data_IF_417033488494
#
_entry.id   IF_417033488494
#
_cell.length_a   1.000
_cell.length_b   1.000
_cell.length_c   1.000
_cell.angle_alpha   90.00
_cell.angle_beta   90.00
_cell.angle_gamma   90.00
#
_symmetry.space_group_name_H-M   'P 1'
#
loop_
_entity.id
_entity.type
_entity.pdbx_description
1 polymer ?
#
# COMPACT_ATOMS: atom_id res chain seq x y z
N UNK A 1 1.01 -27.71 -30.61
CA UNK A 1 1.66 -27.01 -29.46
C UNK A 1 2.36 -27.41 -28.91
N UNK A 2 4.32 -26.54 -28.98
CA UNK A 2 4.75 -27.36 -27.89
C UNK A 2 4.94 -26.19 -27.24
N UNK A 3 4.51 -26.24 -25.93
CA UNK A 3 4.42 -25.42 -24.61
C UNK A 3 6.18 -26.30 -24.40
N UNK A 4 7.36 -25.33 -23.87
CA UNK A 4 8.25 -25.03 -23.10
C UNK A 4 8.94 -24.33 -22.92
N UNK A 5 9.39 -24.52 -21.63
CA UNK A 5 9.87 -23.58 -20.81
C UNK A 5 10.52 -22.18 -21.21
N UNK A 6 10.01 -21.07 -21.22
CA UNK A 6 10.55 -19.86 -21.91
C UNK A 6 11.04 -19.06 -20.92
N UNK A 7 12.36 -18.16 -21.58
CA UNK A 7 12.54 -17.03 -20.39
C UNK A 7 11.80 -15.67 -21.19
N UNK A 8 10.99 -14.94 -20.22
CA UNK A 8 10.30 -13.67 -20.92
C UNK A 8 11.76 -12.70 -19.88
N UNK A 9 11.71 -11.43 -21.32
CA UNK A 9 12.92 -10.35 -20.65
C UNK A 9 12.06 -9.84 -21.29
N UNK A 10 12.15 -8.44 -20.03
CA UNK A 10 11.69 -7.04 -20.20
C UNK A 10 13.14 -6.21 -20.01
N UNK A 11 13.37 -5.83 -21.50
CA UNK A 11 14.44 -5.03 -22.03
C UNK A 11 13.88 -3.59 -21.22
N UNK A 12 14.82 -2.98 -19.94
CA UNK A 12 14.59 -1.72 -19.80
C UNK A 12 14.50 -0.72 -20.99
N UNK A 13 13.97 0.63 -20.79
CA UNK A 13 14.79 1.66 -21.36
C UNK A 13 15.79 2.34 -21.09
N UNK A 14 16.20 2.64 -19.46
CA UNK A 14 17.49 3.12 -19.25
C UNK A 14 17.99 2.47 -18.43
N UNK A 15 19.21 2.42 -18.59
CA UNK A 15 20.08 1.54 -17.53
C UNK A 15 21.83 1.57 -18.08
N UNK A 16 22.96 0.97 -17.27
CA UNK A 16 24.06 0.45 -17.85
C UNK A 16 23.77 -0.32 -18.40
N UNK A 17 24.73 -0.87 -19.61
CA UNK A 17 25.03 -1.71 -20.05
C UNK A 17 25.29 -2.77 -19.31
N UNK A 18 24.35 -4.49 -19.10
CA UNK A 18 24.86 -5.56 -18.22
C UNK A 18 25.06 -6.22 -18.93
N UNK A 19 26.17 -7.41 -18.74
CA UNK A 19 25.88 -8.60 -19.76
C UNK A 19 25.31 -9.99 -18.75
N UNK A 20 25.44 -9.44 -16.94
CA UNK A 20 25.06 -10.60 -15.61
C UNK A 20 23.24 -10.46 -15.78
N UNK A 21 22.31 -10.97 -15.87
CA UNK A 21 21.09 -10.54 -14.85
C UNK A 21 20.50 -12.28 -14.25
N UNK A 22 20.09 -11.92 -13.26
CA UNK A 22 19.75 -13.04 -11.77
C UNK A 22 18.30 -12.74 -12.37
N UNK A 23 17.78 -13.96 -12.67
CA UNK A 23 16.23 -14.72 -13.24
C UNK A 23 15.41 -14.17 -11.94
N UNK A 24 14.17 -14.08 -11.90
CA UNK A 24 13.60 -14.16 -10.91
C UNK A 24 12.40 -15.50 -10.70
N UNK A 25 12.17 -16.45 -9.80
CA UNK A 25 12.38 -17.80 -9.62
C UNK A 25 10.55 -18.02 -10.35
N UNK A 26 10.02 -16.86 -9.84
CA UNK A 26 8.30 -16.94 -9.95
C UNK A 26 8.42 -15.35 -10.82
N UNK A 27 7.48 -15.74 -11.87
CA UNK A 27 7.24 -14.22 -12.54
C UNK A 27 6.43 -12.85 -11.96
N UNK A 28 6.51 -12.39 -12.43
CA UNK A 28 5.90 -10.41 -11.44
C UNK A 28 4.06 -10.97 -11.79
N UNK A 29 3.73 -10.50 -10.34
CA UNK A 29 2.50 -10.40 -10.36
C UNK A 29 1.84 -9.58 -11.45
N UNK A 30 2.40 -8.60 -12.15
CA UNK A 30 2.27 -7.11 -12.70
C UNK A 30 3.25 -7.17 -13.57
N UNK A 31 3.19 -6.67 -15.03
CA UNK A 31 4.22 -6.43 -16.09
C UNK A 31 4.85 -5.38 -15.38
N UNK A 32 6.46 -5.50 -15.59
CA UNK A 32 7.42 -4.46 -15.24
C UNK A 32 6.73 -3.18 -15.48
N UNK A 33 6.55 -3.08 -16.99
CA UNK A 33 5.45 -1.88 -17.90
C UNK A 33 4.17 -1.71 -17.84
N UNK A 34 3.67 -2.48 -16.86
CA UNK A 34 2.13 -2.29 -17.13
C UNK A 34 1.91 -0.80 -16.79
N UNK A 35 0.89 -0.07 -17.13
CA UNK A 35 0.11 1.33 -17.11
C UNK A 35 -0.38 0.77 -15.86
N UNK A 36 -0.41 1.62 -14.97
CA UNK A 36 -0.77 2.08 -13.35
C UNK A 36 -0.17 2.70 -11.93
N UNK A 37 -0.19 2.74 -10.85
CA UNK A 37 0.50 3.49 -9.94
C UNK A 37 1.27 1.99 -9.30
N UNK A 38 2.47 1.93 -9.26
CA UNK A 38 3.47 1.21 -8.10
C UNK A 38 3.92 1.81 -6.81
N UNK A 39 3.61 1.56 -6.07
CA UNK A 39 3.47 2.27 -4.95
C UNK A 39 4.36 1.67 -3.55
N UNK A 40 5.45 1.72 -2.87
CA UNK A 40 6.02 1.27 -1.29
C UNK A 40 4.91 1.66 -0.52
N UNK A 41 4.75 0.89 0.55
CA UNK A 41 4.49 1.31 1.81
C UNK A 41 5.37 0.33 2.80
N UNK A 42 5.45 1.71 4.05
CA UNK A 42 5.84 1.41 4.87
C UNK A 42 5.10 0.65 6.27
N UNK A 43 5.49 -0.12 6.61
CA UNK A 43 4.67 -1.07 7.42
C UNK A 43 5.84 -1.19 8.79
N UNK A 44 5.15 -1.49 10.08
CA UNK A 44 6.20 -2.27 11.09
C UNK A 44 5.80 -3.36 11.25
N UNK A 45 4.81 -4.10 10.75
CA UNK A 45 4.41 -5.77 10.47
C UNK A 45 3.19 -6.00 9.18
N UNK A 46 3.65 -7.09 8.31
CA UNK A 46 2.82 -7.33 7.83
C UNK A 46 1.56 -7.84 8.01
N UNK A 47 1.14 -7.86 9.05
CA UNK A 47 -0.49 -8.20 9.61
C UNK A 47 -0.58 -9.98 8.60
N UNK A 48 -1.56 -9.31 8.45
CA UNK A 48 -2.81 -10.41 7.11
C UNK A 48 -2.52 -10.28 5.53
N UNK A 49 -0.94 -9.40 5.45
CA UNK A 49 -1.25 -9.09 3.73
C UNK A 49 -0.45 -10.19 3.69
N UNK A 50 -0.91 -10.25 2.40
CA UNK A 50 0.46 -11.40 1.44
C UNK A 50 1.01 -10.71 -0.02
N UNK A 51 1.39 -11.56 -0.67
CA UNK A 51 1.56 -11.45 -1.99
C UNK A 51 -0.39 -11.74 -2.51
N UNK A 52 -0.34 -11.01 -3.48
CA UNK A 52 -1.77 -10.97 -4.22
C UNK A 52 -2.97 -10.65 -3.80
N UNK A 53 -2.36 -10.29 -2.16
CA UNK A 53 -3.88 -9.56 -1.67
C UNK A 53 -4.25 -8.46 -2.32
N UNK A 54 -5.69 -8.09 -2.40
CA UNK A 54 -6.32 -7.23 -2.40
C UNK A 54 -5.89 -5.89 -2.14
N UNK A 55 -5.67 -4.90 -3.00
CA UNK A 55 -6.25 -3.51 -2.35
C UNK A 55 -7.45 -2.68 -2.78
N UNK A 56 -7.91 -2.18 -1.87
CA UNK A 56 -9.34 -1.88 -1.67
C UNK A 56 -9.38 -0.38 -1.85
N UNK A 57 -10.04 0.41 -2.15
CA UNK A 57 -10.64 1.85 -1.95
C UNK A 57 -12.71 1.79 -1.92
N UNK A 58 -12.63 2.18 -0.60
CA UNK A 58 -14.24 2.13 -0.55
C UNK A 58 -14.97 0.71 -0.92
N UNK A 59 -14.63 -0.20 -0.79
CA UNK A 59 -14.55 -1.79 -0.96
C UNK A 59 -14.90 -2.28 -2.33
N UNK A 60 -14.58 -1.28 -3.53
CA UNK A 60 -13.92 -1.78 -4.52
C UNK A 60 -12.16 -2.36 -4.65
N UNK A 61 -11.90 -3.07 -4.64
CA UNK A 61 -10.83 -3.54 -5.47
C UNK A 61 -10.74 -2.52 -6.36
N UNK A 62 -9.32 -2.15 -6.77
CA UNK A 62 -8.33 -1.49 -7.17
C UNK A 62 -7.47 -1.80 -7.68
N UNK A 63 -6.79 -2.39 -7.18
CA UNK A 63 -5.30 -3.38 -7.26
C UNK A 63 -4.86 -3.96 -6.58
N UNK A 64 -3.70 -5.05 -6.15
CA UNK A 64 -3.16 -5.82 -5.56
C UNK A 64 -1.90 -5.44 -4.51
N UNK A 65 -1.38 -6.40 -4.00
CA UNK A 65 0.12 -6.35 -3.32
C UNK A 65 0.81 -6.84 -4.20
N UNK A 66 2.05 -6.60 -4.89
CA UNK A 66 2.98 -7.30 -5.70
C UNK A 66 4.52 -8.17 -4.93
N UNK A 67 4.60 -7.79 -3.93
CA UNK A 67 5.82 -8.24 -3.03
C UNK A 67 5.91 -7.80 -1.58
N UNK A 68 6.50 -7.61 -0.90
CA UNK A 68 7.30 -7.03 0.30
C UNK A 68 8.43 -7.71 0.50
N UNK A 69 9.11 -7.20 1.40
CA UNK A 69 10.66 -7.36 1.89
C UNK A 69 11.12 -6.21 2.99
N UNK A 70 12.02 -6.87 3.74
CA UNK A 70 12.93 -6.14 4.92
C UNK A 70 13.87 -4.70 4.32
N UNK A 71 14.07 -3.51 4.82
CA UNK A 71 14.44 -2.90 4.35
C UNK A 71 15.92 -3.20 4.68
N UNK A 72 16.95 -3.20 4.04
CA UNK A 72 18.28 -4.10 4.42
C UNK A 72 18.68 -2.79 5.79
N UNK A 73 18.71 -1.64 5.82
CA UNK A 73 19.53 -0.40 6.46
C UNK A 73 18.19 -0.46 7.80
N UNK A 74 17.14 -0.88 8.03
CA UNK A 74 16.26 -0.67 9.31
C UNK A 74 14.91 -1.96 9.57
N UNK A 75 14.71 -1.15 10.74
CA UNK A 75 13.09 -2.40 11.53
C UNK A 75 12.12 -2.39 10.41
N UNK A 76 12.00 -1.52 8.99
CA UNK A 76 11.23 -1.54 8.46
C UNK A 76 10.82 -2.26 7.44
N UNK A 77 9.61 -2.83 7.42
CA UNK A 77 8.87 -3.88 6.18
C UNK A 77 8.51 -2.91 5.14
N UNK A 78 8.64 -3.20 3.91
CA UNK A 78 8.19 -2.44 2.58
C UNK A 78 7.15 -3.05 1.75
N UNK A 79 6.02 -3.15 1.76
CA UNK A 79 4.93 -3.76 0.96
C UNK A 79 5.17 -2.99 -0.40
N UNK A 80 5.15 -3.79 -1.22
CA UNK A 80 4.67 -3.01 -2.81
C UNK A 80 3.04 -3.50 -3.19
N UNK A 81 2.67 -2.37 -3.45
CA UNK A 81 1.65 -2.72 -4.26
C UNK A 81 1.23 -2.05 -5.44
N UNK A 82 0.13 -2.60 -6.03
CA UNK A 82 0.01 -1.80 -7.22
C UNK A 82 -1.71 -1.53 -7.88
N UNK A 83 -1.99 -0.46 -8.32
CA UNK A 83 -3.06 0.20 -8.75
C UNK A 83 -3.87 0.08 -9.37
N UNK A 84 -4.38 -0.71 -10.33
CA UNK A 84 -5.11 -0.46 -11.64
C UNK A 84 -4.90 0.90 -12.42
N UNK A 85 -4.70 1.43 -13.68
CA UNK A 85 -5.05 2.72 -14.19
C UNK A 85 -6.30 3.42 -13.82
N UNK A 86 -7.18 2.47 -13.85
CA UNK A 86 -8.52 3.02 -13.65
C UNK A 86 -8.99 3.86 -12.50
N UNK A 87 -7.91 3.07 -11.45
CA UNK A 87 -8.10 3.90 -9.97
C UNK A 87 -7.15 4.46 -9.77
N UNK A 88 -5.62 4.59 -10.59
CA UNK A 88 -4.81 5.47 -9.99
C UNK A 88 -4.91 6.89 -9.91
N UNK A 89 -6.02 7.83 -9.90
CA UNK A 89 -6.33 8.85 -9.83
C UNK A 89 -6.65 9.07 -8.28
N UNK A 90 -7.79 8.30 -8.04
CA UNK A 90 -8.17 8.20 -6.37
C UNK A 90 -7.53 8.07 -5.11
N UNK A 91 -5.46 7.82 -5.56
CA UNK A 91 -4.59 7.85 -4.84
C UNK A 91 -3.75 9.23 -5.00
N UNK A 92 -4.13 9.52 -3.67
CA UNK A 92 -3.95 10.95 -3.24
C UNK A 92 -2.59 11.31 -2.75
N UNK A 93 -2.20 12.45 -2.62
CA UNK A 93 -0.37 12.38 -1.47
C UNK A 93 -0.95 12.38 0.08
N UNK A 94 -2.06 12.77 0.53
CA UNK A 94 -2.81 12.50 1.81
C UNK A 94 -3.69 11.87 1.69
N UNK A 95 -3.10 10.70 0.97
CA UNK A 95 -3.74 8.77 1.12
C UNK A 95 -3.29 8.11 2.22
N UNK A 96 -4.10 7.48 3.33
CA UNK A 96 -3.57 6.27 4.08
C UNK A 96 -3.63 5.16 4.18
N UNK A 97 -3.43 4.22 4.22
CA UNK A 97 -3.80 2.70 3.90
C UNK A 97 -3.65 2.09 4.87
N UNK A 98 -3.75 1.18 5.14
CA UNK A 98 -3.99 0.34 6.43
C UNK A 98 -4.74 -1.04 5.99
N UNK A 99 -4.42 -1.89 7.11
CA UNK A 99 -4.43 -3.57 6.84
C UNK A 99 -6.02 -3.74 6.94
N UNK A 100 -6.32 -4.31 5.98
CA UNK A 100 -8.11 -4.36 5.94
C UNK A 100 -8.86 -5.66 6.10
N UNK A 101 -7.94 -6.74 7.15
CA UNK A 101 -8.17 -7.47 8.30
C UNK A 101 -9.56 -7.21 8.91
N UNK A 102 -10.67 -7.33 8.32
CA UNK A 102 -11.86 -6.35 8.98
C UNK A 102 -12.03 -7.42 10.03
N UNK A 103 -11.97 -7.63 11.14
CA UNK A 103 -12.39 -7.62 12.02
C UNK A 103 -12.94 -6.07 12.91
N UNK A 104 -13.85 -5.68 12.20
CA UNK A 104 -14.68 -4.83 12.58
C UNK A 104 -15.75 -5.64 13.65
N UNK A 105 -15.09 -6.12 14.73
CA UNK A 105 -15.38 -6.15 15.79
C UNK A 105 -16.52 -5.18 16.59
N UNK A 106 -17.44 -4.70 15.53
CA UNK A 106 -18.53 -3.66 16.55
C UNK A 106 -19.20 -5.19 17.38
N UNK A 107 -19.12 -4.80 18.89
CA UNK A 107 -19.75 -5.60 19.77
C UNK A 107 -20.70 -4.77 19.73
N UNK A 108 -21.84 -4.96 19.01
CA UNK A 108 -23.33 -4.32 19.05
C UNK A 108 -24.08 -5.48 20.24
N UNK A 109 -25.04 -4.41 21.14
CA UNK A 109 -25.30 -5.34 21.71
C UNK A 109 -26.84 -6.70 21.38
N UNK A 110 -26.14 -6.99 20.08
CA UNK A 110 -27.44 -8.38 19.43
C UNK A 110 -26.32 -9.77 19.17
N UNK A 111 -25.29 -9.50 19.85
CA UNK A 111 -24.61 -10.82 19.48
C UNK A 111 -23.72 -10.69 18.17
N UNK A 112 -22.92 -11.62 18.56
CA UNK A 112 -21.92 -12.04 16.97
C UNK A 112 -22.71 -12.73 16.13
N UNK A 113 -22.85 -12.50 14.88
CA UNK A 113 -23.72 -12.62 13.22
C UNK A 113 -22.56 -13.23 12.69
N UNK A 114 -22.20 -14.24 12.95
CA UNK A 114 -20.64 -14.55 11.72
C UNK A 114 -21.97 -15.46 10.45
N UNK A 115 -21.86 -14.78 9.09
CA UNK A 115 -22.14 -15.49 8.04
C UNK A 115 -21.09 -16.22 7.30
N UNK A 116 -20.98 -17.49 7.04
CA UNK A 116 -20.12 -17.73 6.06
C UNK A 116 -19.27 -17.82 5.06
N UNK A 117 -19.55 -16.80 4.76
CA UNK A 117 -19.12 -16.03 3.13
C UNK A 117 -18.13 -14.81 4.00
N UNK A 118 -18.29 -14.36 5.07
CA UNK A 118 -17.63 -13.48 5.74
C UNK A 118 -16.14 -14.34 6.54
N UNK A 119 -16.24 -15.21 6.95
CA UNK A 119 -14.78 -16.35 7.12
C UNK A 119 -13.85 -16.31 6.26
N UNK A 120 -14.25 -16.38 5.08
CA UNK A 120 -13.35 -16.58 3.69
C UNK A 120 -12.41 -15.16 3.61
N UNK A 121 -13.42 -14.27 3.52
CA UNK A 121 -12.87 -12.52 3.12
C UNK A 121 -12.30 -12.62 4.94
N UNK A 122 -12.30 -12.93 5.91
CA UNK A 122 -11.20 -12.35 7.21
C UNK A 122 -10.02 -12.98 7.13
N UNK A 123 -9.86 -14.23 6.28
CA UNK A 123 -8.96 -14.64 6.82
C UNK A 123 -7.62 -14.67 4.94
N UNK A 124 -8.35 -14.24 4.28
CA UNK A 124 -7.95 -12.90 3.00
C UNK A 124 -7.64 -11.59 3.36
N UNK A 125 -6.34 -11.18 3.95
CA UNK A 125 -5.54 -10.18 4.37
C UNK A 125 -5.70 -9.12 3.12
N UNK A 126 -5.79 -7.70 3.63
CA UNK A 126 -5.36 -7.06 2.02
C UNK A 126 -5.09 -5.71 2.35
N UNK A 127 -4.86 -4.83 1.49
CA UNK A 127 -4.91 -2.98 1.98
C UNK A 127 -6.02 -2.47 1.61
N UNK A 128 -6.32 -1.67 2.36
CA UNK A 128 -7.65 -0.64 2.66
C UNK A 128 -6.76 1.06 2.60
N UNK A 129 -7.31 1.75 1.56
CA UNK A 129 -6.76 2.97 1.90
C UNK A 129 -8.33 3.92 1.47
N UNK A 130 -7.75 5.08 2.33
CA UNK A 130 -8.97 6.44 1.88
C UNK A 130 -7.98 7.53 1.86
N UNK A 131 -8.30 8.84 0.93
CA UNK A 131 -7.71 10.07 0.98
C UNK A 131 -8.54 10.71 2.62
N UNK A 132 -7.96 11.77 3.20
CA UNK A 132 -8.65 11.85 4.41
C UNK A 132 -8.81 13.63 4.35
N UNK A 133 -8.48 13.78 2.82
CA UNK A 133 -9.34 15.50 2.52
C UNK A 133 -10.69 15.55 1.86
N UNK A 134 -10.92 16.16 1.08
CA UNK A 134 -11.83 16.20 0.09
C UNK A 134 -10.80 15.82 -1.60
N UNK A 135 -12.00 14.55 -2.23
CA UNK A 135 -10.74 14.09 -3.30
C UNK A 135 -10.08 14.93 -4.14
N UNK A 136 -10.61 16.21 -3.77
CA UNK A 136 -10.02 17.31 -5.00
C UNK A 136 -8.94 17.87 -4.33
N UNK A 137 -8.63 17.99 -2.71
CA UNK A 137 -7.67 18.96 -2.45
C UNK A 137 -6.73 19.01 -2.47
N UNK A 138 -6.21 17.94 -2.43
CA UNK A 138 -5.01 17.07 -2.60
C UNK A 138 -4.51 16.50 -4.36
N UNK A 139 -3.32 17.06 -4.24
CA UNK A 139 -2.84 16.24 -6.01
C UNK A 139 -2.46 15.00 -5.46
N UNK A 140 -2.68 14.17 -7.45
CA UNK A 140 -2.36 12.66 -7.17
C UNK A 140 -1.42 12.32 -6.69
N UNK A 141 -1.57 11.27 -6.54
CA UNK A 141 -0.06 10.78 -6.35
C UNK A 141 0.88 10.00 -7.49
N UNK A 142 2.17 9.97 -7.22
CA UNK A 142 2.87 9.50 -8.17
C UNK A 142 3.76 8.53 -7.96
N UNK A 143 4.33 7.69 -9.13
CA UNK A 143 4.98 6.06 -9.01
C UNK A 143 5.78 6.30 -7.61
N UNK A 144 6.00 5.03 -6.87
CA UNK A 144 7.12 5.32 -6.23
C UNK A 144 6.88 6.23 -4.61
N UNK A 145 6.31 7.18 -4.73
CA UNK A 145 5.65 7.77 -3.53
C UNK A 145 5.59 6.81 -2.78
N UNK A 146 6.05 6.62 -1.34
CA UNK A 146 6.15 6.29 -0.08
C UNK A 146 5.35 6.74 1.02
N UNK A 147 4.16 5.78 1.35
CA UNK A 147 3.19 5.91 2.12
C UNK A 147 3.43 4.82 3.64
N UNK A 148 2.41 4.98 4.39
CA UNK A 148 2.74 4.42 6.02
C UNK A 148 1.81 3.43 5.53
N UNK A 149 1.99 2.45 5.83
CA UNK A 149 0.60 1.27 5.84
C UNK A 149 0.46 1.34 7.48
N UNK A 150 -1.19 1.50 8.19
CA UNK A 150 -1.05 1.40 9.63
C UNK A 150 -1.79 0.06 9.80
N UNK A 151 -1.73 -0.53 11.35
CA UNK A 151 -2.21 -1.96 11.46
C UNK A 151 -3.59 -1.91 11.30
N UNK A 152 -4.76 -0.48 11.64
CA UNK A 152 -5.96 -0.82 11.14
C UNK A 152 -6.50 0.83 10.86
N UNK A 153 -7.71 0.88 10.40
CA UNK A 153 -8.33 2.14 9.99
C UNK A 153 -8.11 3.05 11.22
N UNK A 154 -8.33 2.93 12.11
CA UNK A 154 -8.33 3.95 13.48
C UNK A 154 -7.00 4.70 13.98
N UNK A 155 -5.73 3.49 13.76
CA UNK A 155 -4.58 3.96 13.73
C UNK A 155 -4.09 5.35 12.69
N UNK A 156 -4.82 4.77 11.22
CA UNK A 156 -5.04 5.95 10.36
C UNK A 156 -5.25 7.00 10.57
N UNK A 157 -6.06 7.27 11.21
CA UNK A 157 -6.72 7.95 11.90
C UNK A 157 -5.95 9.31 12.78
N UNK A 158 -5.61 8.37 13.91
CA UNK A 158 -4.95 8.82 15.05
C UNK A 158 -3.90 10.15 14.90
N UNK A 159 -3.18 9.76 13.99
CA UNK A 159 -1.44 10.71 14.23
C UNK A 159 -2.10 12.12 13.48
N UNK A 160 -3.19 12.23 13.46
CA UNK A 160 -3.27 14.08 13.03
C UNK A 160 -3.55 14.85 14.61
N UNK A 161 -3.51 13.48 15.64
CA UNK A 161 -3.39 14.52 16.77
C UNK A 161 -1.64 15.50 17.54
N UNK A 162 -0.83 15.08 16.77
CA UNK A 162 0.87 15.21 17.15
C UNK A 162 0.67 16.69 16.85
N UNK A 163 -0.01 17.52 17.84
CA UNK A 163 0.54 18.82 17.27
C UNK A 163 1.93 19.10 17.87
N UNK A 164 2.97 20.01 16.83
CA UNK A 164 4.32 19.78 17.21
C UNK A 164 4.00 21.51 17.96
N UNK A 165 4.35 21.31 18.78
CA UNK A 165 4.55 23.17 19.63
C UNK A 165 5.91 23.67 19.35
N UNK A 166 6.05 24.29 18.96
CA UNK A 166 7.00 25.61 18.56
C UNK A 166 7.17 26.42 19.44
N UNK A 167 8.08 26.83 20.30
CA UNK A 167 8.71 27.49 21.01
C UNK A 167 9.15 28.35 20.08
N UNK A 168 9.04 29.50 19.39
CA UNK A 168 9.90 30.66 18.84
C UNK A 168 10.62 31.86 19.38
N UNK A 169 12.21 31.56 19.98
CA UNK A 169 12.48 32.30 20.87
C UNK A 169 12.97 33.67 19.49
N UNK A 170 12.06 35.00 19.97
CA UNK A 170 12.85 36.10 19.56
C UNK A 170 13.98 36.61 20.31
N UNK A 171 14.92 37.25 19.24
CA UNK A 171 16.11 37.51 20.08
C UNK A 171 17.08 39.01 19.64
N UNK A 172 15.63 39.85 19.84
CA UNK A 172 15.14 41.19 19.64
C UNK A 172 14.56 41.91 20.22
N UNK A 173 14.83 42.89 20.74
CA UNK A 173 14.33 43.85 22.09
C UNK A 173 13.05 44.93 20.69
N UNK A 174 11.45 44.68 21.44
CA UNK A 174 10.89 45.04 21.08
C UNK A 174 11.11 47.40 21.45
N UNK A 175 11.02 47.65 20.43
CA UNK A 175 11.04 49.07 20.93
C UNK A 175 9.62 49.68 21.87
#
# INVERSE_FOLDING_TARGET
LLSGAYIEVDPGREGAETRSFVGLEEPPQTPLRAPGLKLPLDADALGSVGIGSTVTHRALTVGKVEGYHLVPDGDALRIDIYIEPAYSQHVRVDSRFWNASGIDLSFGAEGLKFTAASLASLLSGGVEFDSVGNEFDSPPAKSAMLYRHYPDRTASREVFTQTREYVLYFTGSVP
#
